data_IF_987221567129
#
_entry.id   IF_987221567129
#
_cell.length_a   1.000
_cell.length_b   1.000
_cell.length_c   1.000
_cell.angle_alpha   90.00
_cell.angle_beta   90.00
_cell.angle_gamma   90.00
#
_symmetry.space_group_name_H-M   'P 1'
#
loop_
_entity.id
_entity.type
_entity.pdbx_description
1 polymer ?
#
# COMPACT_ATOMS: atom_id res chain seq x y z
N UNK A 1 -24.55 28.18 38.76
CA UNK A 1 -26.30 28.94 37.95
C UNK A 1 -26.88 27.79 37.09
N UNK A 2 -27.50 26.95 37.83
CA UNK A 2 -28.21 25.67 37.26
C UNK A 2 -29.42 25.55 36.50
N UNK A 3 -29.27 25.02 34.86
CA UNK A 3 -30.47 24.54 34.19
C UNK A 3 -29.90 23.34 33.73
N UNK A 4 -30.71 22.24 34.52
CA UNK A 4 -31.07 20.88 33.76
C UNK A 4 -32.31 21.23 33.40
N UNK A 5 -32.68 20.08 32.01
CA UNK A 5 -34.09 20.01 31.49
C UNK A 5 -33.86 18.71 30.75
N UNK A 6 -34.44 17.43 31.10
CA UNK A 6 -34.91 16.36 30.63
C UNK A 6 -35.92 16.10 29.45
N UNK A 7 -35.50 15.60 28.77
CA UNK A 7 -36.73 14.80 27.38
C UNK A 7 -36.48 13.52 27.35
N UNK A 8 -37.55 12.97 28.16
CA UNK A 8 -38.09 11.39 27.88
C UNK A 8 -39.13 11.31 26.82
N UNK A 9 -39.01 10.68 25.71
CA UNK A 9 -40.01 10.41 24.60
C UNK A 9 -39.65 9.22 24.54
N UNK A 10 -40.95 8.57 25.63
CA UNK A 10 -41.59 6.72 25.07
C UNK A 10 -42.23 6.65 23.86
N UNK A 11 -42.37 5.97 23.02
CA UNK A 11 -43.04 6.03 21.93
C UNK A 11 -43.16 4.12 21.82
N UNK A 12 -44.61 4.09 21.89
CA UNK A 12 -45.40 2.62 22.32
C UNK A 12 -44.46 1.19 20.80
N UNK A 13 -44.97 0.38 21.49
CA UNK A 13 -44.56 -1.13 20.84
C UNK A 13 -46.11 -1.02 20.00
N UNK A 14 -45.98 -1.26 18.51
CA UNK A 14 -47.08 -1.84 17.78
C UNK A 14 -46.84 -2.86 17.36
N UNK A 15 -47.34 -4.14 17.88
CA UNK A 15 -47.04 -5.45 17.26
C UNK A 15 -48.04 -5.20 15.79
N UNK A 16 -47.32 -5.78 14.76
CA UNK A 16 -48.28 -6.25 13.61
C UNK A 16 -47.56 -7.46 13.51
N UNK A 17 -49.05 -8.46 13.49
CA UNK A 17 -48.64 -9.61 12.90
C UNK A 17 -49.12 -9.54 11.55
N UNK A 18 -48.34 -10.63 10.38
CA UNK A 18 -48.92 -10.77 8.90
C UNK A 18 -48.95 -11.82 8.69
N UNK A 19 -49.62 -12.57 8.10
CA UNK A 19 -49.82 -14.19 7.88
C UNK A 19 -48.92 -14.79 7.00
N UNK A 20 -48.37 -15.66 6.88
CA UNK A 20 -48.38 -16.74 5.74
C UNK A 20 -48.80 -16.88 4.24
N UNK A 21 -48.08 -16.48 3.24
CA UNK A 21 -48.71 -16.66 1.93
C UNK A 21 -47.08 -17.99 1.18
N UNK A 22 -47.58 -18.67 0.96
CA UNK A 22 -46.90 -19.82 0.22
C UNK A 22 -46.86 -19.35 -1.35
N UNK A 23 -46.31 -18.68 -1.94
CA UNK A 23 -45.82 -18.39 -3.01
C UNK A 23 -44.30 -18.67 -3.73
N UNK A 24 -44.07 -19.63 -4.66
CA UNK A 24 -42.70 -20.08 -5.30
C UNK A 24 -42.43 -18.75 -6.85
N UNK A 25 -41.49 -18.78 -6.42
CA UNK A 25 -40.58 -17.73 -7.96
C UNK A 25 -38.82 -18.58 -7.38
N UNK A 26 -39.08 -19.22 -8.80
CA UNK A 26 -37.30 -19.27 -8.96
C UNK A 26 -36.93 -17.73 -9.40
N UNK A 27 -36.24 -17.07 -8.35
CA UNK A 27 -35.44 -15.98 -8.64
C UNK A 27 -33.95 -16.23 -8.26
N UNK A 28 -33.68 -16.29 -9.48
CA UNK A 28 -31.93 -15.99 -9.51
C UNK A 28 -31.29 -14.59 -9.14
N UNK A 29 -30.99 -15.68 -7.35
CA UNK A 29 -29.69 -14.74 -6.70
C UNK A 29 -28.48 -14.52 -7.66
N UNK A 30 -28.49 -13.28 -8.26
CA UNK A 30 -27.32 -12.80 -8.61
C UNK A 30 -26.47 -12.32 -7.74
N UNK A 31 -25.06 -13.50 -8.17
CA UNK A 31 -23.86 -13.57 -6.76
C UNK A 31 -23.51 -11.96 -6.39
N UNK A 32 -23.72 -11.57 -5.27
CA UNK A 32 -23.42 -10.13 -4.59
C UNK A 32 -21.73 -10.22 -4.68
N UNK A 33 -21.28 -9.63 -5.55
CA UNK A 33 -19.45 -8.99 -5.78
C UNK A 33 -19.34 -8.40 -4.56
N UNK A 34 -18.81 -10.11 -3.68
CA UNK A 34 -17.82 -9.60 -2.31
C UNK A 34 -16.49 -8.31 -2.79
N UNK A 35 -16.24 -7.05 -2.80
CA UNK A 35 -14.85 -6.36 -2.64
C UNK A 35 -14.06 -7.22 -2.78
N UNK A 36 -13.34 -7.91 -3.79
CA UNK A 36 -11.99 -9.32 -3.44
C UNK A 36 -11.05 -8.55 -2.87
N UNK A 37 -10.49 -8.95 -1.74
CA UNK A 37 -10.07 -9.26 -1.10
C UNK A 37 -8.64 -9.15 -2.25
N UNK A 38 -7.25 -8.14 -1.36
CA UNK A 38 -6.20 -8.09 -2.21
C UNK A 38 -5.68 -9.37 -2.84
N UNK A 39 -5.88 -9.70 -3.84
CA UNK A 39 -5.20 -10.86 -4.24
C UNK A 39 -3.42 -11.05 -3.67
N UNK A 40 -3.21 -12.33 -3.40
CA UNK A 40 -2.15 -12.44 -2.94
C UNK A 40 -0.89 -12.24 -4.02
N UNK A 41 -0.45 -11.15 -3.90
CA UNK A 41 0.76 -10.77 -4.75
C UNK A 41 1.60 -12.27 -4.98
N UNK A 42 1.35 -12.24 -6.61
CA UNK A 42 2.21 -13.27 -6.62
C UNK A 42 3.36 -13.84 -6.33
N UNK A 43 3.81 -14.77 -5.73
CA UNK A 43 4.68 -14.96 -4.66
C UNK A 43 6.46 -14.83 -4.97
N UNK A 44 7.12 -14.14 -4.70
CA UNK A 44 8.56 -13.62 -5.42
C UNK A 44 9.14 -15.11 -5.58
N UNK A 45 9.55 -15.01 -6.43
CA UNK A 45 10.35 -16.44 -6.74
C UNK A 45 12.06 -15.97 -6.87
N UNK A 46 12.25 -14.66 -6.67
CA UNK A 46 13.56 -13.99 -7.19
C UNK A 46 14.22 -13.53 -5.52
N UNK A 47 14.92 -13.23 -5.83
CA UNK A 47 16.35 -12.36 -4.72
C UNK A 47 15.86 -11.34 -4.09
N UNK A 48 15.70 -11.29 -3.19
CA UNK A 48 15.38 -10.55 -2.07
C UNK A 48 16.21 -8.82 -1.82
N UNK A 49 16.53 -8.04 -2.64
CA UNK A 49 17.41 -7.34 -2.34
C UNK A 49 17.39 -6.07 -1.45
N UNK A 50 18.23 -5.99 -0.55
CA UNK A 50 17.56 -4.83 0.82
C UNK A 50 18.34 -3.75 0.57
N UNK A 51 17.45 -2.25 0.70
CA UNK A 51 17.89 -1.24 0.95
C UNK A 51 17.52 -0.09 1.96
N UNK A 52 18.46 0.07 3.00
CA UNK A 52 18.10 0.76 3.95
C UNK A 52 17.64 2.26 3.64
N UNK A 53 17.09 2.54 4.56
CA UNK A 53 16.95 3.99 4.95
C UNK A 53 17.31 4.62 6.19
N UNK A 54 18.12 5.81 5.60
CA UNK A 54 18.90 6.32 6.75
C UNK A 54 18.65 7.61 6.96
N UNK A 55 18.92 8.19 7.88
CA UNK A 55 18.99 9.68 8.46
C UNK A 55 20.47 9.93 9.32
N UNK A 56 21.86 10.74 8.59
CA UNK A 56 22.82 10.92 9.65
C UNK A 56 23.31 12.28 9.22
N UNK A 57 24.35 12.46 9.50
CA UNK A 57 24.98 13.40 9.87
C UNK A 57 25.24 14.52 8.12
N UNK A 58 25.10 13.06 7.02
CA UNK A 58 25.14 14.00 5.76
C UNK A 58 24.18 13.94 5.35
N UNK A 59 22.77 13.43 6.00
CA UNK A 59 21.42 13.87 5.90
C UNK A 59 20.72 12.59 5.04
N UNK A 60 19.55 12.73 4.61
CA UNK A 60 19.12 11.42 4.22
C UNK A 60 18.83 10.54 3.33
N UNK A 61 19.19 10.09 2.92
CA UNK A 61 19.00 9.00 1.77
C UNK A 61 19.17 7.57 1.88
N UNK A 62 18.45 6.89 0.74
CA UNK A 62 18.70 5.45 0.42
C UNK A 62 20.03 4.54 0.31
N UNK A 63 20.03 3.52 0.79
CA UNK A 63 21.95 2.95 0.36
C UNK A 63 21.30 1.25 0.22
N UNK A 64 21.61 0.97 -0.86
CA UNK A 64 22.05 1.92 -2.21
C UNK A 64 20.96 2.46 -2.59
N UNK A 65 21.34 3.83 -3.14
CA UNK A 65 20.31 4.61 -4.24
C UNK A 65 20.28 4.15 -5.28
N UNK A 66 21.04 3.27 -5.97
CA UNK A 66 20.94 2.61 -7.41
C UNK A 66 20.85 1.17 -7.27
N UNK A 67 20.14 0.35 -7.66
CA UNK A 67 19.85 -0.99 -7.98
C UNK A 67 19.38 -1.37 -8.82
N UNK A 68 20.07 -2.10 -9.21
CA UNK A 68 19.54 -3.71 -10.42
C UNK A 68 19.20 -4.41 -9.65
N UNK A 69 18.24 -4.79 -10.39
CA UNK A 69 16.78 -5.91 -10.31
C UNK A 69 16.45 -6.83 -11.08
N UNK A 70 16.07 -7.49 -11.69
CA UNK A 70 15.40 -8.63 -12.24
C UNK A 70 13.60 -8.64 -12.03
N UNK A 71 12.83 -9.22 -12.99
CA UNK A 71 11.23 -9.23 -12.93
C UNK A 71 11.56 -10.67 -11.66
N UNK A 72 10.49 -10.76 -10.60
CA UNK A 72 10.45 -11.64 -9.94
C UNK A 72 11.43 -11.05 -8.61
N UNK A 73 12.28 -10.08 -8.30
CA UNK A 73 12.71 -10.04 -7.01
C UNK A 73 12.16 -9.46 -6.36
N UNK A 74 12.04 -8.85 -5.50
CA UNK A 74 12.02 -8.54 -4.40
C UNK A 74 12.99 -7.00 -3.72
N UNK A 75 12.68 -5.99 -4.28
CA UNK A 75 13.08 -5.08 -3.33
C UNK A 75 12.66 -5.04 -1.42
N UNK A 76 13.40 -5.02 -0.73
CA UNK A 76 13.01 -4.71 0.60
C UNK A 76 13.71 -3.40 0.90
N UNK A 77 12.54 -2.49 1.15
CA UNK A 77 13.08 -1.12 2.28
C UNK A 77 13.49 -1.15 3.81
N UNK A 78 14.18 -1.07 4.04
CA UNK A 78 14.43 -1.36 5.60
C UNK A 78 14.68 -0.12 6.18
N UNK A 79 14.35 0.54 7.00
CA UNK A 79 14.49 1.58 8.10
C UNK A 79 15.45 0.96 8.81
N UNK A 80 16.51 2.01 8.91
CA UNK A 80 18.35 1.83 9.98
C UNK A 80 17.75 3.12 10.50
N UNK A 81 17.57 4.17 10.45
CA UNK A 81 17.21 5.69 11.07
C UNK A 81 16.45 6.56 10.64
N UNK A 82 15.66 7.04 11.11
CA UNK A 82 15.07 8.24 11.21
C UNK A 82 13.12 7.76 10.93
N UNK A 83 12.69 8.62 9.98
CA UNK A 83 11.55 8.04 9.62
C UNK A 83 11.30 8.38 8.04
N UNK A 84 10.55 7.56 7.75
CA UNK A 84 10.97 7.39 5.92
C UNK A 84 9.28 6.48 5.52
N UNK A 85 9.70 7.47 4.09
CA UNK A 85 8.63 6.43 3.36
C UNK A 85 9.49 6.04 2.21
N UNK A 86 8.19 4.99 0.95
CA UNK A 86 9.01 4.73 -0.49
C UNK A 86 7.87 5.14 -1.09
N UNK A 87 7.67 5.87 -2.37
CA UNK A 87 7.29 6.27 -3.11
C UNK A 87 7.78 5.77 -4.56
N UNK A 88 6.69 5.16 -5.56
CA UNK A 88 7.46 5.19 -7.10
C UNK A 88 6.36 6.24 -7.64
N UNK A 89 6.72 7.56 -8.12
CA UNK A 89 5.98 8.47 -8.14
C UNK A 89 5.61 8.33 -9.82
N UNK A 90 4.47 8.69 -9.74
CA UNK A 90 3.79 8.38 -11.72
C UNK A 90 4.31 9.07 -12.45
N UNK A 91 4.49 11.02 -12.13
CA UNK A 91 5.07 11.58 -12.24
C UNK A 91 6.57 11.65 -13.15
N UNK A 92 7.18 11.14 -11.96
CA UNK A 92 8.49 10.34 -12.32
C UNK A 92 9.07 9.06 -12.86
N UNK A 93 7.88 8.13 -13.35
CA UNK A 93 7.64 7.29 -13.79
C UNK A 93 6.61 6.98 -14.97
N UNK A 94 6.95 8.22 -16.06
CA UNK A 94 5.58 8.19 -16.91
C UNK A 94 5.33 6.42 -17.92
N UNK A 95 4.38 6.48 -18.43
CA UNK A 95 3.69 5.35 -18.68
C UNK A 95 4.20 3.68 -18.26
N UNK A 96 4.40 3.76 -16.66
CA UNK A 96 4.26 3.03 -16.12
C UNK A 96 3.18 2.07 -15.25
N UNK A 97 2.30 1.50 -15.88
CA UNK A 97 0.99 0.70 -15.06
C UNK A 97 1.21 0.06 -13.55
N UNK A 98 0.42 0.13 -12.89
CA UNK A 98 0.19 -0.67 -11.61
C UNK A 98 1.59 -0.30 -10.62
N UNK A 99 2.19 0.96 -10.60
CA UNK A 99 3.37 1.58 -9.55
C UNK A 99 2.96 1.08 -8.25
N UNK A 100 3.48 0.36 -7.31
CA UNK A 100 3.16 0.60 -5.97
C UNK A 100 2.84 1.66 -5.52
N UNK A 101 1.78 1.51 -4.65
CA UNK A 101 0.91 2.67 -3.23
C UNK A 101 2.41 3.06 -2.97
N UNK A 102 2.40 4.37 -2.58
CA UNK A 102 3.36 4.64 -1.41
C UNK A 102 3.39 4.11 0.17
N UNK A 103 4.42 3.94 0.45
CA UNK A 103 4.18 3.13 1.85
C UNK A 103 4.04 3.91 3.03
N UNK A 104 3.03 3.95 4.16
CA UNK A 104 2.95 4.28 4.91
C UNK A 104 4.49 4.62 5.39
N UNK A 105 4.66 5.79 6.54
CA UNK A 105 5.60 5.82 7.44
C UNK A 105 6.35 4.91 8.36
N UNK A 106 7.60 4.64 7.90
CA UNK A 106 8.00 3.35 9.06
C UNK A 106 9.08 4.70 10.25
N UNK A 107 8.16 3.77 11.16
CA UNK A 107 8.88 5.03 12.13
C UNK A 107 9.90 4.35 13.29
N UNK A 108 10.10 2.96 13.04
CA UNK A 108 10.92 2.16 13.82
C UNK A 108 11.62 1.15 13.38
N UNK A 109 12.80 1.06 13.64
CA UNK A 109 14.34 0.60 13.25
C UNK A 109 13.36 -0.85 13.07
N UNK A 110 14.41 -1.47 11.70
CA UNK A 110 13.94 -2.67 11.68
C UNK A 110 12.48 -3.05 11.10
N UNK A 111 11.68 -2.08 10.63
CA UNK A 111 10.54 -1.71 10.09
C UNK A 111 10.95 -2.53 8.03
N UNK A 112 9.92 -2.88 7.70
CA UNK A 112 10.54 -3.12 6.54
C UNK A 112 8.96 -2.89 5.46
N UNK A 113 9.51 -2.12 4.05
CA UNK A 113 8.46 -2.36 3.09
C UNK A 113 8.84 -3.07 2.29
N UNK A 114 8.26 -4.13 1.62
CA UNK A 114 8.36 -5.16 0.62
C UNK A 114 7.93 -5.06 -1.27
N UNK A 115 8.61 -4.44 -2.11
CA UNK A 115 7.98 -4.31 -3.61
C UNK A 115 8.52 -5.16 -4.73
N UNK A 116 7.66 -5.80 -5.16
CA UNK A 116 7.81 -7.08 -5.67
C UNK A 116 8.21 -6.14 -7.28
N UNK A 117 9.61 -6.37 -7.75
CA UNK A 117 9.51 -6.14 -9.20
C UNK A 117 9.17 -6.19 -10.38
N UNK A 118 7.75 -6.22 -10.55
CA UNK A 118 6.67 -6.46 -11.70
C UNK A 118 7.14 -5.50 -12.74
N UNK A 119 8.27 -4.75 -12.86
CA UNK A 119 8.55 -3.85 -13.93
C UNK A 119 9.01 -4.23 -14.84
N UNK A 120 8.84 -3.72 -16.17
CA UNK A 120 9.30 -4.12 -17.43
C UNK A 120 10.77 -3.88 -17.18
N UNK A 121 11.40 -4.50 -17.74
CA UNK A 121 13.00 -4.88 -18.01
C UNK A 121 13.22 -3.92 -19.27
N UNK A 122 14.73 -3.12 -19.22
CA UNK A 122 15.52 -2.30 -19.87
C UNK A 122 14.99 -0.80 -19.47
N UNK A 123 14.56 -0.79 -18.53
CA UNK A 123 14.00 0.45 -17.48
C UNK A 123 14.63 1.04 -16.65
N UNK A 124 14.41 2.29 -16.32
CA UNK A 124 15.18 2.84 -14.75
C UNK A 124 13.77 3.32 -14.03
N UNK A 125 13.62 3.15 -13.26
CA UNK A 125 12.59 3.16 -12.64
C UNK A 125 12.43 4.16 -10.89
N UNK A 126 12.11 5.23 -10.50
CA UNK A 126 12.79 6.35 -9.77
C UNK A 126 11.56 6.11 -8.44
N UNK A 127 12.15 6.31 -7.36
CA UNK A 127 11.49 6.30 -5.73
C UNK A 127 11.93 7.02 -5.23
N UNK A 128 11.39 7.70 -4.29
CA UNK A 128 11.73 8.55 -2.99
C UNK A 128 11.11 8.76 -1.42
N UNK A 129 11.59 9.37 -0.74
CA UNK A 129 10.91 9.62 0.62
C UNK A 129 10.37 10.72 0.06
N UNK A 130 8.79 10.86 0.53
CA UNK A 130 8.21 12.20 0.13
C UNK A 130 8.96 13.22 1.06
N UNK A 131 8.84 12.98 2.41
CA UNK A 131 9.14 14.06 3.64
C UNK A 131 10.85 14.86 3.08
N UNK A 132 11.50 13.89 2.67
CA UNK A 132 12.88 13.84 2.26
C UNK A 132 13.18 14.30 1.04
N UNK A 133 12.50 13.81 -0.15
CA UNK A 133 12.70 14.36 -1.54
C UNK A 133 13.42 15.47 -1.75
N UNK A 134 12.64 16.67 -1.23
CA UNK A 134 13.46 17.83 -1.57
C UNK A 134 14.91 17.75 -1.02
N UNK A 135 15.36 17.18 0.19
CA UNK A 135 16.54 17.06 0.43
C UNK A 135 17.78 16.44 -0.15
N UNK A 136 17.10 15.85 -1.26
CA UNK A 136 17.57 14.36 -1.74
C UNK A 136 17.48 12.90 -2.25
N UNK A 137 16.74 12.41 -0.81
CA UNK A 137 16.15 11.38 -1.00
C UNK A 137 15.53 10.86 -1.69
N UNK A 138 16.49 10.15 -2.89
CA UNK A 138 15.88 9.58 -4.08
C UNK A 138 16.88 8.62 -4.57
N UNK A 139 16.06 7.66 -5.15
CA UNK A 139 16.59 6.43 -5.87
C UNK A 139 16.24 5.87 -7.27
N UNK A 140 16.91 5.08 -7.75
CA UNK A 140 16.34 4.02 -8.72
C UNK A 140 16.59 2.66 -8.79
N UNK A 141 15.52 2.08 -9.28
CA UNK A 141 16.01 0.68 -9.86
C UNK A 141 16.10 0.47 -11.20
N UNK A 142 17.15 -0.23 -11.68
CA UNK A 142 17.59 -0.63 -13.04
C UNK A 142 17.03 -2.08 -13.20
N UNK A 143 16.06 -2.41 -13.57
CA UNK A 143 15.32 -3.54 -14.49
C UNK A 143 15.60 -4.46 -15.28
N UNK A 144 16.71 -5.03 -15.37
CA UNK A 144 17.59 -6.07 -16.50
C UNK A 144 16.57 -7.14 -16.92
N UNK A 145 16.98 -7.96 -18.18
CA UNK A 145 16.33 -9.00 -18.55
C UNK A 145 16.60 -10.16 -17.47
N UNK A 146 15.97 -10.87 -17.35
CA UNK A 146 15.75 -11.90 -16.73
C UNK A 146 16.89 -12.83 -17.95
N UNK A 147 18.15 -13.66 -17.34
CA UNK A 147 19.29 -14.36 -18.08
C UNK A 147 18.60 -15.40 -18.76
#
# INVERSE_FOLDING_TARGET
>A
MSIQLPFRSVVPLTAVIFSLACGGGKDASAPATTPGAPEPAAAATGKVITIEMITDETGSYFKPKLVEAHPGDVLRFTLGVGVHNVHFLPDSNPGVPNLPPASDLLQLPGQTFDVPVSFAPGKSYYFQCDPHAPLGMRGHVKVEAAD
#
